data_IF_939872341618
#
_entry.id   IF_939872341618
#
_cell.length_a   1.000
_cell.length_b   1.000
_cell.length_c   1.000
_cell.angle_alpha   90.00
_cell.angle_beta   90.00
_cell.angle_gamma   90.00
#
_symmetry.space_group_name_H-M   'P 1'
#
loop_
_entity.id
_entity.type
_entity.pdbx_description
1 polymer ?
#
# COMPACT_ATOMS: atom_id res chain seq x y z
N UNK A 1 10.17 -2.30 -8.43
CA UNK A 1 11.56 -1.07 -8.19
C UNK A 1 12.46 -0.36 -9.29
N UNK A 2 13.60 1.09 -8.83
CA UNK A 2 13.85 1.29 -9.45
C UNK A 2 15.73 0.94 -8.88
N UNK A 3 15.45 0.49 -8.39
CA UNK A 3 16.84 0.06 -7.45
C UNK A 3 16.99 -1.60 -6.63
N UNK A 4 17.45 -2.10 -6.43
CA UNK A 4 17.62 -3.42 -6.24
C UNK A 4 17.79 -3.76 -4.71
N UNK A 5 17.86 -2.81 -4.15
CA UNK A 5 17.73 -3.00 -2.41
C UNK A 5 16.43 -1.70 -1.98
N UNK A 6 15.53 -1.18 -2.95
CA UNK A 6 14.99 0.08 -2.98
C UNK A 6 14.05 0.13 -1.37
N UNK A 7 13.63 -1.23 -1.20
CA UNK A 7 12.33 -1.12 0.03
C UNK A 7 13.33 -0.84 1.21
N UNK A 8 14.77 -1.45 1.33
CA UNK A 8 15.64 -1.25 2.33
C UNK A 8 16.27 0.53 2.36
N UNK A 9 16.41 0.92 1.28
CA UNK A 9 16.70 2.15 1.62
C UNK A 9 16.10 3.45 1.86
N UNK A 10 14.34 2.74 1.75
CA UNK A 10 13.29 3.72 2.32
C UNK A 10 13.12 3.55 3.58
N UNK A 11 13.45 2.55 4.43
CA UNK A 11 13.47 1.98 5.60
C UNK A 11 14.73 2.71 6.23
N UNK A 12 16.00 2.48 5.72
CA UNK A 12 17.11 3.60 6.31
C UNK A 12 16.69 5.00 6.44
N UNK A 13 16.00 5.70 5.55
CA UNK A 13 15.64 7.25 5.54
C UNK A 13 14.87 7.32 6.83
N UNK A 14 13.97 6.11 6.68
CA UNK A 14 12.79 6.49 8.37
C UNK A 14 13.40 6.48 9.56
N UNK A 15 15.10 5.12 9.42
CA UNK A 15 15.45 5.02 10.47
C UNK A 15 16.08 6.61 11.26
N UNK A 16 16.72 6.77 10.03
CA UNK A 16 17.45 8.34 10.60
C UNK A 16 16.48 9.37 11.22
N UNK A 17 15.71 9.62 10.52
CA UNK A 17 14.15 10.34 11.21
C UNK A 17 13.61 10.16 12.84
N UNK A 18 13.51 8.64 12.75
CA UNK A 18 12.76 8.06 13.94
C UNK A 18 13.57 8.53 14.75
N UNK A 19 14.92 7.99 14.58
CA UNK A 19 16.57 8.15 15.59
C UNK A 19 16.57 9.71 16.12
N UNK A 20 16.51 10.80 15.25
CA UNK A 20 16.66 12.27 15.78
C UNK A 20 15.23 12.75 15.61
N UNK A 21 14.05 11.61 16.05
CA UNK A 21 12.60 12.66 15.89
C UNK A 21 11.87 12.99 14.94
N UNK A 22 12.59 13.60 14.17
CA UNK A 22 12.06 14.38 13.09
C UNK A 22 11.05 13.60 12.11
N UNK A 23 9.89 13.81 12.81
CA UNK A 23 8.73 13.21 11.87
C UNK A 23 7.26 14.15 12.44
N UNK A 24 6.36 13.53 11.30
CA UNK A 24 5.01 14.58 12.35
C UNK A 24 4.59 15.62 12.50
N UNK A 25 5.93 16.76 11.96
CA UNK A 25 6.27 18.18 12.89
C UNK A 25 6.61 18.91 11.04
N UNK A 26 5.45 20.17 11.21
CA UNK A 26 5.52 21.21 10.08
C UNK A 26 6.64 21.26 10.22
N UNK A 27 7.13 21.30 8.49
CA UNK A 27 8.52 21.10 7.84
C UNK A 27 9.22 20.42 8.21
N UNK A 28 9.34 19.52 9.08
CA UNK A 28 9.72 18.14 9.72
C UNK A 28 9.79 16.76 9.70
N UNK A 29 9.65 15.81 8.24
CA UNK A 29 9.56 14.72 8.03
C UNK A 29 10.00 14.38 6.83
N UNK A 30 10.47 12.89 6.88
CA UNK A 30 10.77 12.24 5.83
C UNK A 30 9.74 12.16 4.39
N UNK A 31 10.09 12.40 3.25
CA UNK A 31 8.79 12.93 2.29
C UNK A 31 9.19 11.64 1.02
N UNK A 32 8.17 10.82 0.69
CA UNK A 32 8.58 9.77 -0.48
C UNK A 32 7.76 10.59 -1.92
N UNK A 33 8.87 11.12 -2.55
CA UNK A 33 8.24 11.88 -4.07
C UNK A 33 7.56 10.78 -4.75
N UNK A 34 6.03 10.97 -5.10
CA UNK A 34 5.50 9.89 -6.28
C UNK A 34 5.42 11.01 -7.50
N UNK A 35 5.69 10.32 -8.70
CA UNK A 35 6.18 10.56 -10.09
C UNK A 35 4.65 10.82 -10.89
N UNK A 36 3.93 9.97 -10.79
CA UNK A 36 2.91 10.19 -11.66
C UNK A 36 1.37 10.89 -10.87
N UNK A 37 0.80 11.63 -11.68
CA UNK A 37 -0.01 12.29 -10.95
C UNK A 37 -1.40 11.54 -10.19
N UNK A 38 -1.75 10.61 -10.47
CA UNK A 38 -2.43 9.64 -9.46
C UNK A 38 -1.76 8.08 -9.51
N UNK A 39 -0.38 7.87 -9.18
CA UNK A 39 0.21 6.58 -8.47
C UNK A 39 -0.45 6.98 -6.91
N UNK A 40 -0.69 7.73 -6.32
CA UNK A 40 -1.05 7.77 -5.23
C UNK A 40 -2.33 7.00 -5.06
N UNK A 41 -3.49 8.56 -5.37
CA UNK A 41 -4.95 8.08 -5.51
C UNK A 41 -5.40 6.86 -6.22
N UNK A 42 -4.69 6.38 -7.49
CA UNK A 42 -5.65 5.28 -8.03
C UNK A 42 -4.99 3.80 -7.79
N UNK A 43 -3.44 4.08 -7.98
CA UNK A 43 -2.74 2.77 -8.16
C UNK A 43 -2.43 2.18 -6.65
N UNK A 44 -2.19 3.09 -5.57
CA UNK A 44 -1.70 2.74 -4.05
C UNK A 44 -3.48 2.72 -3.41
N UNK A 45 -3.82 3.93 -3.03
CA UNK A 45 -5.58 4.16 -2.48
C UNK A 45 -6.77 3.27 -3.39
N UNK A 46 -6.97 3.19 -4.33
CA UNK A 46 -7.90 2.26 -4.96
C UNK A 46 -7.29 0.55 -4.64
N UNK A 47 -5.97 0.54 -5.05
CA UNK A 47 -5.34 -1.03 -5.03
C UNK A 47 -5.00 -1.74 -5.70
N UNK A 48 -4.87 -0.90 -7.52
CA UNK A 48 -4.70 -1.45 -7.98
C UNK A 48 -3.71 -2.80 -8.72
N UNK A 49 -3.24 -3.49 -7.22
CA UNK A 49 -2.28 -4.27 -7.62
C UNK A 49 -2.60 -5.77 -7.19
N UNK A 50 -2.03 -6.80 -7.78
CA UNK A 50 -2.45 -8.32 -7.87
C UNK A 50 -2.65 -8.57 -6.33
N UNK A 51 -2.09 -7.66 -5.14
CA UNK A 51 -1.96 -8.41 -3.53
C UNK A 51 -3.20 -7.65 -3.28
N UNK A 52 -3.79 -6.46 -3.45
CA UNK A 52 -4.94 -5.35 -3.06
C UNK A 52 -5.57 -5.55 -3.10
N UNK A 53 -7.00 -4.66 -2.30
CA UNK A 53 -8.05 -4.08 -2.28
C UNK A 53 -8.26 -2.88 -1.83
N UNK A 54 -8.72 -2.13 -2.10
CA UNK A 54 -9.37 -0.71 -1.81
C UNK A 54 -8.94 0.01 -0.09
N UNK A 55 -8.37 1.03 0.35
CA UNK A 55 -7.61 1.39 1.65
C UNK A 55 -7.23 0.79 2.29
N UNK A 56 -6.10 0.34 1.72
CA UNK A 56 -4.87 -0.78 2.57
C UNK A 56 -4.97 -1.86 2.36
N UNK A 57 -6.67 -2.43 2.36
CA UNK A 57 -6.66 -3.73 2.53
C UNK A 57 -5.76 -4.04 1.37
N UNK A 58 -5.62 -5.91 1.92
CA UNK A 58 -5.12 -7.26 0.88
C UNK A 58 -5.38 -8.34 0.97
N UNK A 59 -5.98 -8.87 -0.33
CA UNK A 59 -6.53 -10.16 -0.59
C UNK A 59 -6.08 -11.64 0.28
N UNK A 60 -4.93 -11.67 0.71
CA UNK A 60 -4.56 -12.25 1.97
C UNK A 60 -5.36 -12.13 3.46
N UNK A 61 -6.49 -11.13 3.55
CA UNK A 61 -6.77 -10.93 4.35
C UNK A 61 -8.36 -11.64 5.10
N UNK A 62 -9.32 -12.06 5.27
CA UNK A 62 -10.41 -12.79 5.33
C UNK A 62 -11.43 -11.27 5.27
N UNK A 63 -10.95 -10.56 6.64
CA UNK A 63 -11.74 -9.39 7.12
C UNK A 63 -11.74 -8.65 6.18
N UNK A 64 -10.69 -8.07 5.45
CA UNK A 64 -11.00 -7.67 4.02
C UNK A 64 -11.94 -7.70 2.97
N UNK A 65 -11.70 -9.39 2.79
CA UNK A 65 -12.52 -9.67 1.79
C UNK A 65 -13.80 -9.65 1.49
N UNK A 66 -14.47 -9.99 3.30
CA UNK A 66 -15.91 -9.89 3.29
C UNK A 66 -16.06 -8.40 3.66
N UNK A 67 -15.20 -7.50 3.74
CA UNK A 67 -15.83 -6.07 3.95
C UNK A 67 -15.86 -5.92 2.34
N UNK A 68 -15.18 -6.13 1.25
CA UNK A 68 -15.54 -5.82 -0.07
C UNK A 68 -16.30 -6.62 -1.10
N UNK A 69 -16.55 -7.79 -0.53
CA UNK A 69 -18.18 -8.66 -0.74
C UNK A 69 -19.12 -7.89 -0.24
N UNK A 70 -19.16 -7.47 1.11
CA UNK A 70 -20.39 -6.94 1.43
C UNK A 70 -20.85 -5.73 0.71
N UNK A 71 -19.86 -5.18 0.14
CA UNK A 71 -19.83 -3.59 -0.01
C UNK A 71 -20.39 -4.36 -1.44
N UNK A 72 -19.71 -4.67 -1.98
CA UNK A 72 -19.88 -4.90 -3.72
C UNK A 72 -21.12 -5.85 -3.73
N UNK A 73 -21.83 -6.70 -2.58
CA UNK A 73 -22.81 -7.18 -3.03
C UNK A 73 -22.29 -8.79 -3.60
N UNK A 74 -20.96 -9.27 -3.46
CA UNK A 74 -20.95 -10.39 -4.18
C UNK A 74 -21.23 -11.90 -2.79
N UNK A 75 -21.46 -12.86 -3.50
CA UNK A 75 -21.27 -14.13 -2.45
C UNK A 75 -19.92 -14.34 -1.86
N UNK A 76 -19.96 -14.71 -0.70
CA UNK A 76 -19.09 -15.00 0.34
C UNK A 76 -17.63 -16.17 -0.45
N UNK A 77 -16.45 -15.26 -0.14
CA UNK A 77 -15.26 -16.22 -1.29
C UNK A 77 -15.06 -15.86 -2.60
N UNK A 78 -16.04 -15.11 -3.25
CA UNK A 78 -15.78 -14.74 -4.62
C UNK A 78 -14.53 -13.78 -4.59
N UNK A 79 -14.00 -13.68 -3.73
CA UNK A 79 -12.42 -12.75 -3.97
C UNK A 79 -11.52 -13.80 -3.51
N UNK A 80 -10.53 -13.77 -3.77
CA UNK A 80 -9.63 -15.28 -4.10
C UNK A 80 -8.07 -14.79 -3.11
N UNK A 81 -7.98 -15.65 -2.01
CA UNK A 81 -7.01 -15.05 -1.04
C UNK A 81 -5.59 -15.24 -1.47
N UNK A 82 -5.42 -15.77 -2.55
CA UNK A 82 -4.31 -16.13 -3.58
C UNK A 82 -3.97 -15.02 -4.23
N UNK A 83 -3.16 -13.54 -4.37
CA UNK A 83 -2.48 -12.78 -5.22
C UNK A 83 -2.42 -13.42 -6.40
N UNK A 84 -2.99 -12.94 -7.23
CA UNK A 84 -2.93 -13.12 -9.22
C UNK A 84 -1.30 -12.79 -9.19
N UNK A 85 -0.94 -12.76 -10.36
CA UNK A 85 0.59 -13.12 -11.38
C UNK A 85 0.52 -11.50 -11.33
N UNK A 86 1.42 -10.68 -11.04
CA UNK A 86 2.37 -9.88 -11.60
C UNK A 86 2.95 -9.75 -12.49
N UNK A 87 2.62 -8.68 -13.39
CA UNK A 87 3.93 -8.56 -15.10
C UNK A 87 5.09 -8.09 -14.29
#
# INVERSE_FOLDING_TARGET
>A
NQHTRGVWMNNLVYNIHLLTGKIATPGNSPFSLTGQPSACGTAREVGTFAHRLPADMVVANPKHRQIAEKIWKLPEGTIPPKPGFHA
#
